data_IF_360661482025
#
_entry.id   IF_360661482025
#
_cell.length_a   1.000
_cell.length_b   1.000
_cell.length_c   1.000
_cell.angle_alpha   90.00
_cell.angle_beta   90.00
_cell.angle_gamma   90.00
#
_symmetry.space_group_name_H-M   'P 1'
#
loop_
_entity.id
_entity.type
_entity.pdbx_description
1 polymer ?
#
# COMPACT_ATOMS: atom_id res chain seq x y z
N UNK A 1 -49.37 -33.83 -93.90
CA UNK A 1 -48.76 -34.72 -94.94
C UNK A 1 -46.99 -34.50 -94.50
N UNK A 2 -46.68 -35.69 -94.12
CA UNK A 2 -45.71 -36.38 -94.16
C UNK A 2 -44.62 -36.50 -92.71
N UNK A 3 -44.56 -37.13 -91.61
CA UNK A 3 -43.93 -38.16 -91.45
C UNK A 3 -41.84 -37.68 -91.21
N UNK A 4 -41.64 -38.27 -90.28
CA UNK A 4 -40.46 -39.01 -90.03
C UNK A 4 -39.16 -38.01 -89.64
N UNK A 5 -38.51 -38.46 -88.61
CA UNK A 5 -38.03 -39.46 -88.19
C UNK A 5 -36.74 -39.48 -86.60
N UNK A 6 -37.18 -40.32 -85.71
CA UNK A 6 -36.40 -40.71 -84.62
C UNK A 6 -35.23 -40.88 -84.44
N UNK A 7 -34.29 -40.21 -84.23
CA UNK A 7 -32.92 -40.93 -83.26
C UNK A 7 -32.42 -40.28 -82.48
N UNK A 8 -32.44 -41.68 -81.33
CA UNK A 8 -32.36 -41.46 -80.35
C UNK A 8 -30.71 -41.39 -79.96
N UNK A 9 -30.07 -40.58 -79.66
CA UNK A 9 -28.59 -40.62 -78.48
C UNK A 9 -28.69 -40.26 -77.49
N UNK A 10 -28.47 -41.72 -76.76
CA UNK A 10 -28.30 -41.83 -75.17
C UNK A 10 -26.79 -41.89 -75.44
N UNK A 11 -26.66 -40.17 -74.30
CA UNK A 11 -25.45 -39.70 -73.87
C UNK A 11 -25.36 -39.97 -71.89
N UNK A 12 -24.63 -41.42 -71.91
CA UNK A 12 -23.90 -41.67 -70.26
C UNK A 12 -23.29 -40.27 -69.69
N UNK A 13 -24.02 -39.40 -68.94
CA UNK A 13 -23.45 -38.55 -68.22
C UNK A 13 -23.21 -39.33 -67.06
N UNK A 14 -21.82 -39.44 -67.07
CA UNK A 14 -20.98 -39.55 -65.47
C UNK A 14 -20.82 -38.61 -64.51
N UNK A 15 -21.86 -38.67 -63.81
CA UNK A 15 -21.72 -37.37 -62.29
C UNK A 15 -20.71 -38.01 -61.25
N UNK A 16 -19.59 -37.51 -61.29
CA UNK A 16 -18.42 -37.59 -60.53
C UNK A 16 -18.51 -36.67 -59.21
N UNK A 17 -18.92 -37.42 -57.82
CA UNK A 17 -19.52 -36.78 -57.03
C UNK A 17 -18.28 -36.60 -56.18
N UNK A 18 -17.54 -35.27 -56.13
CA UNK A 18 -16.24 -34.86 -55.07
C UNK A 18 -17.06 -34.65 -53.76
N UNK A 19 -16.88 -35.54 -53.39
CA UNK A 19 -16.83 -35.44 -51.52
C UNK A 19 -15.80 -34.66 -51.05
N UNK A 20 -16.03 -33.24 -50.43
CA UNK A 20 -15.06 -32.33 -49.64
C UNK A 20 -15.38 -32.93 -48.17
N UNK A 21 -14.24 -33.72 -47.64
CA UNK A 21 -14.15 -34.07 -46.13
C UNK A 21 -13.71 -32.25 -45.56
N UNK A 22 -14.47 -32.01 -44.83
CA UNK A 22 -14.46 -30.41 -44.05
C UNK A 22 -13.81 -31.17 -43.19
N UNK A 23 -12.36 -31.27 -42.57
CA UNK A 23 -11.79 -31.51 -41.03
C UNK A 23 -12.18 -30.14 -40.24
N UNK A 24 -13.02 -30.35 -39.13
CA UNK A 24 -12.99 -29.23 -38.60
C UNK A 24 -11.64 -29.15 -37.33
N UNK A 25 -11.13 -27.80 -37.56
CA UNK A 25 -10.02 -27.37 -37.83
C UNK A 25 -10.19 -26.84 -36.36
N UNK A 26 -10.06 -27.43 -35.22
CA UNK A 26 -10.30 -26.44 -33.90
C UNK A 26 -9.26 -25.98 -33.47
N UNK A 27 -9.41 -24.46 -33.77
CA UNK A 27 -8.83 -23.34 -33.40
C UNK A 27 -8.94 -23.36 -31.58
N UNK A 28 -7.57 -23.83 -31.05
CA UNK A 28 -7.21 -23.58 -29.70
C UNK A 28 -7.36 -21.99 -29.57
N UNK A 29 -8.80 -21.85 -28.52
CA UNK A 29 -8.76 -20.47 -28.08
C UNK A 29 -7.43 -20.31 -27.54
N UNK A 30 -7.10 -18.82 -27.37
CA UNK A 30 -6.11 -18.27 -27.15
C UNK A 30 -6.34 -18.76 -25.34
N UNK A 31 -5.27 -19.23 -24.59
CA UNK A 31 -5.08 -19.40 -23.07
C UNK A 31 -4.74 -17.90 -22.70
N UNK A 32 -5.28 -17.25 -22.48
CA UNK A 32 -5.34 -15.88 -21.83
C UNK A 32 -4.59 -16.37 -20.88
N UNK A 33 -3.15 -16.40 -20.53
CA UNK A 33 -2.54 -16.60 -19.28
C UNK A 33 -2.87 -15.86 -18.29
N UNK A 34 -3.52 -16.66 -16.91
CA UNK A 34 -4.03 -15.73 -16.01
C UNK A 34 -2.74 -14.60 -15.53
N UNK A 35 -2.57 -13.34 -15.62
CA UNK A 35 -1.64 -13.03 -14.55
C UNK A 35 -1.58 -13.23 -13.80
N UNK A 36 -0.28 -13.33 -13.48
CA UNK A 36 0.14 -13.81 -11.72
C UNK A 36 -0.54 -12.67 -10.79
N UNK A 37 -1.29 -13.15 -9.59
CA UNK A 37 -2.14 -12.37 -8.97
C UNK A 37 -0.65 -11.37 -8.07
N UNK A 38 -0.97 -10.38 -8.16
CA UNK A 38 -0.18 -9.00 -7.24
C UNK A 38 0.11 -9.78 -6.15
N UNK A 39 1.31 -9.87 -5.52
CA UNK A 39 1.48 -10.30 -4.27
C UNK A 39 2.41 -9.04 -3.81
N UNK A 40 1.43 -8.08 -3.07
CA UNK A 40 2.23 -7.31 -2.37
C UNK A 40 3.36 -7.81 -0.72
N UNK A 41 3.40 -8.83 -0.94
CA UNK A 41 4.51 -8.90 0.38
C UNK A 41 5.41 -9.16 -0.02
N UNK A 42 6.00 -9.36 -1.46
CA UNK A 42 7.37 -9.30 -1.89
C UNK A 42 7.39 -7.84 -2.72
N UNK A 43 9.13 -7.64 -2.85
CA UNK A 43 9.35 -6.39 -3.83
C UNK A 43 9.11 -5.94 -4.83
N UNK A 44 8.78 -4.71 -4.60
CA UNK A 44 7.48 -4.12 -6.22
C UNK A 44 8.67 -3.91 -7.32
N UNK A 45 7.89 -3.68 -8.66
CA UNK A 45 8.31 -3.51 -9.75
C UNK A 45 9.55 -2.30 -9.62
N UNK A 46 9.72 -1.23 -9.04
CA UNK A 46 10.26 -0.30 -9.02
C UNK A 46 11.68 -0.14 -8.46
N UNK A 47 13.15 0.13 -8.82
CA UNK A 47 14.02 0.52 -8.36
C UNK A 47 13.87 1.68 -7.19
N UNK A 48 14.50 1.62 -5.96
CA UNK A 48 14.17 2.01 -4.86
C UNK A 48 15.59 3.15 -4.87
N UNK A 49 15.07 4.43 -4.81
CA UNK A 49 15.37 6.16 -4.58
C UNK A 49 15.56 6.52 -3.25
N UNK A 50 16.37 7.09 -2.58
CA UNK A 50 16.20 8.20 -1.31
C UNK A 50 17.22 9.36 -1.93
N UNK A 51 16.59 10.42 -0.51
CA UNK A 51 16.99 11.70 -0.76
C UNK A 51 16.72 12.24 0.88
N UNK A 52 18.01 12.57 1.92
CA UNK A 52 17.89 13.39 2.46
C UNK A 52 17.34 15.01 2.30
N UNK A 53 16.79 15.30 3.16
CA UNK A 53 15.89 16.71 2.75
C UNK A 53 15.79 17.48 4.09
N UNK A 54 15.70 18.96 4.04
CA UNK A 54 15.02 19.46 4.80
C UNK A 54 13.77 19.68 4.64
N UNK A 55 12.46 19.45 5.38
CA UNK A 55 10.83 20.19 4.88
C UNK A 55 11.06 21.49 5.52
N UNK A 56 10.68 22.11 4.82
CA UNK A 56 10.19 23.79 5.08
C UNK A 56 8.73 23.78 4.36
N UNK A 57 7.82 23.72 5.17
CA UNK A 57 6.33 23.84 5.73
C UNK A 57 5.46 23.79 6.20
N UNK A 58 4.29 24.72 6.24
CA UNK A 58 3.42 25.15 7.07
C UNK A 58 3.90 25.99 8.84
N UNK A 59 4.90 26.45 8.43
CA UNK A 59 5.94 27.16 9.58
C UNK A 59 6.78 25.80 10.05
N UNK A 60 6.47 24.81 9.83
CA UNK A 60 7.45 24.05 10.44
C UNK A 60 9.08 23.91 9.01
N UNK A 61 10.20 23.63 10.52
CA UNK A 61 11.14 23.36 9.45
C UNK A 61 12.10 22.08 10.19
N UNK A 62 12.52 20.52 9.68
CA UNK A 62 12.93 19.31 10.25
C UNK A 62 13.71 18.98 9.27
N UNK A 63 14.75 17.90 9.52
CA UNK A 63 15.05 17.20 8.59
C UNK A 63 14.20 15.87 8.05
N UNK A 64 14.27 15.65 6.87
CA UNK A 64 13.55 14.09 6.62
C UNK A 64 14.11 13.30 5.76
N UNK A 65 14.20 12.05 5.51
CA UNK A 65 14.46 11.42 4.12
C UNK A 65 13.29 11.09 3.41
N UNK A 66 13.35 11.23 2.24
CA UNK A 66 12.32 10.50 1.04
C UNK A 66 12.77 9.43 0.18
N UNK A 67 11.62 8.24 0.70
CA UNK A 67 12.45 6.89 -0.03
C UNK A 67 10.78 7.00 -1.26
N UNK A 68 11.50 7.15 -2.68
CA UNK A 68 10.84 7.08 -3.55
C UNK A 68 11.00 6.05 -4.78
N UNK A 69 10.33 5.87 -5.71
CA UNK A 69 10.60 4.80 -7.14
C UNK A 69 11.55 5.62 -7.91
N UNK A 70 12.75 5.15 -8.09
CA UNK A 70 13.47 6.08 -9.14
C UNK A 70 14.06 5.25 -9.85
N UNK A 71 14.53 6.24 -11.02
CA UNK A 71 14.05 5.52 -12.73
C UNK A 71 15.52 4.37 -12.52
N UNK A 72 16.58 4.68 -11.48
CA UNK A 72 17.52 3.61 -10.85
C UNK A 72 18.00 3.78 -9.58
N UNK A 73 18.30 2.60 -8.79
CA UNK A 73 18.23 2.09 -7.38
C UNK A 73 19.51 2.79 -6.83
N UNK A 74 19.35 3.94 -5.75
CA UNK A 74 20.51 4.92 -4.83
C UNK A 74 20.16 5.66 -4.27
N UNK A 75 21.22 6.64 -3.69
CA UNK A 75 20.78 8.15 -3.32
C UNK A 75 21.08 9.11 -4.62
N UNK A 76 19.99 10.14 -4.42
CA UNK A 76 19.08 11.38 -5.42
C UNK A 76 19.55 10.80 -6.45
N UNK A 77 19.07 9.80 -6.96
CA UNK A 77 18.67 9.58 -8.31
C UNK A 77 17.29 10.37 -8.71
N UNK A 78 16.99 10.46 -10.25
CA UNK A 78 15.69 10.39 -10.36
C UNK A 78 14.78 10.20 -10.27
N UNK A 79 13.51 10.74 -9.85
CA UNK A 79 12.11 10.14 -9.97
C UNK A 79 11.62 8.87 -10.84
N UNK A 80 11.53 7.90 -11.00
CA UNK A 80 10.92 7.42 -11.58
C UNK A 80 9.67 8.06 -12.69
N UNK A 81 9.19 7.79 -13.72
CA UNK A 81 7.86 8.41 -14.02
C UNK A 81 6.92 8.78 -13.31
N UNK A 82 5.74 9.26 -12.82
CA UNK A 82 4.77 9.37 -12.25
C UNK A 82 3.27 9.72 -13.35
N UNK A 83 2.22 10.02 -12.26
CA UNK A 83 2.63 10.52 -10.73
C UNK A 83 2.20 9.43 -10.03
N UNK A 84 2.91 9.35 -8.66
CA UNK A 84 2.86 8.74 -7.73
C UNK A 84 2.20 9.40 -6.46
N UNK A 85 1.36 8.20 -5.56
CA UNK A 85 0.87 8.97 -4.32
C UNK A 85 1.91 8.78 -3.18
N UNK A 86 1.83 9.95 -2.77
CA UNK A 86 2.69 10.29 -1.25
C UNK A 86 2.02 10.02 -0.09
N UNK A 87 3.28 9.45 0.78
CA UNK A 87 3.12 9.06 2.16
C UNK A 87 4.05 10.03 3.11
N UNK A 88 2.92 10.37 4.56
CA UNK A 88 4.22 10.50 5.48
C UNK A 88 3.95 9.24 6.48
N UNK A 89 5.56 9.16 6.74
CA UNK A 89 5.61 8.24 7.84
C UNK A 89 6.21 8.19 9.04
N UNK A 90 5.24 8.54 10.31
CA UNK A 90 5.92 8.81 11.86
C UNK A 90 6.74 7.37 11.94
N UNK A 91 8.15 7.70 12.81
CA UNK A 91 8.71 6.79 13.65
C UNK A 91 8.22 6.50 15.11
N UNK A 92 8.52 5.51 15.89
CA UNK A 92 8.00 4.95 17.17
C UNK A 92 8.78 6.07 18.03
N UNK A 93 8.62 5.94 19.10
CA UNK A 93 9.20 6.70 20.06
C UNK A 93 10.86 6.34 20.40
N UNK A 94 11.42 7.35 20.74
CA UNK A 94 12.78 7.11 20.72
C UNK A 94 13.92 6.43 20.02
N UNK A 95 13.06 6.12 18.71
CA UNK A 95 13.62 5.30 17.08
C UNK A 95 13.96 6.12 16.38
N UNK A 96 15.27 5.96 15.74
CA UNK A 96 15.64 6.72 14.42
C UNK A 96 14.61 5.97 13.31
N UNK A 97 14.54 7.08 12.08
CA UNK A 97 14.35 6.20 10.81
C UNK A 97 14.63 4.99 10.13
N UNK A 98 15.46 5.10 10.31
CA UNK A 98 16.70 3.97 9.73
C UNK A 98 15.90 2.25 10.33
N UNK A 99 14.98 2.38 11.36
CA UNK A 99 14.48 1.06 12.11
C UNK A 99 13.44 0.91 10.91
N UNK A 100 13.26 1.63 10.20
CA UNK A 100 12.08 1.24 8.89
C UNK A 100 12.36 1.21 7.45
N UNK A 101 13.83 1.21 7.09
CA UNK A 101 14.43 0.80 5.98
C UNK A 101 13.42 0.33 5.15
N UNK A 102 13.58 -0.97 5.54
CA UNK A 102 13.04 -2.58 4.86
C UNK A 102 11.48 -1.92 4.39
N UNK A 103 10.55 -0.94 5.36
CA UNK A 103 9.12 -0.93 5.19
C UNK A 103 9.25 0.11 3.99
N UNK A 104 10.12 1.27 4.56
CA UNK A 104 9.45 2.63 3.77
C UNK A 104 10.17 2.07 1.97
N UNK A 105 11.73 1.71 2.01
CA UNK A 105 12.03 0.65 0.55
C UNK A 105 10.57 0.06 -0.27
N UNK A 106 10.35 -0.83 0.95
CA UNK A 106 9.37 -1.48 -0.20
C UNK A 106 8.19 -0.61 -0.36
N UNK A 107 7.18 0.08 0.30
CA UNK A 107 6.27 0.82 -0.33
C UNK A 107 6.91 1.80 -1.26
N UNK A 108 8.30 1.97 -1.36
CA UNK A 108 8.90 3.44 -2.57
C UNK A 108 8.91 1.97 -3.86
N UNK A 109 9.42 0.60 -3.66
CA UNK A 109 9.27 -0.34 -4.82
C UNK A 109 7.88 -0.71 -5.33
N UNK A 110 6.43 -0.28 -4.28
CA UNK A 110 5.72 -0.10 -4.98
C UNK A 110 4.68 1.05 -5.65
N UNK A 111 5.84 2.10 -5.54
CA UNK A 111 5.47 3.02 -6.19
C UNK A 111 4.84 4.44 -5.80
N UNK A 112 4.75 4.08 -4.11
CA UNK A 112 4.49 5.26 -3.01
C UNK A 112 6.41 6.48 -2.69
N UNK A 113 5.47 7.96 -2.79
CA UNK A 113 6.53 8.55 -2.21
C UNK A 113 6.34 8.61 -1.14
N UNK A 114 7.59 8.42 -0.04
CA UNK A 114 7.24 8.76 1.22
C UNK A 114 8.43 9.33 1.95
N UNK A 115 7.41 10.30 2.84
CA UNK A 115 8.58 11.41 3.27
C UNK A 115 8.44 11.03 4.82
N UNK A 116 9.68 11.03 5.70
CA UNK A 116 9.57 10.47 6.77
C UNK A 116 10.85 11.49 7.81
N UNK A 117 9.52 12.23 8.80
CA UNK A 117 10.39 13.51 9.66
C UNK A 117 11.46 12.61 10.34
N UNK A 118 12.41 13.42 10.80
CA UNK A 118 13.64 13.02 11.72
C UNK A 118 13.27 13.76 13.04
N UNK A 119 12.24 14.69 13.24
CA UNK A 119 11.93 15.29 14.12
C UNK A 119 11.05 14.58 15.39
N UNK A 120 11.29 14.50 16.38
CA UNK A 120 10.28 14.24 17.51
C UNK A 120 11.16 12.81 18.15
N UNK A 121 12.18 12.85 17.83
CA UNK A 121 13.12 11.95 17.77
C UNK A 121 13.46 11.31 19.27
N UNK A 122 13.54 12.79 20.35
CA UNK A 122 14.27 12.65 21.61
C UNK A 122 13.31 12.52 22.67
N UNK A 123 13.76 12.65 24.12
CA UNK A 123 12.74 11.85 25.13
C UNK A 123 11.87 12.51 25.63
N UNK A 124 11.29 13.97 25.06
CA UNK A 124 10.48 14.18 25.18
C UNK A 124 9.74 14.85 24.26
N UNK A 125 9.17 13.71 23.10
CA UNK A 125 8.21 14.35 22.38
C UNK A 125 6.68 14.65 22.24
N UNK A 126 6.59 15.69 21.16
CA UNK A 126 5.16 15.80 21.44
C UNK A 126 4.38 15.25 20.59
N UNK A 127 3.14 14.87 20.62
CA UNK A 127 2.54 13.81 19.42
C UNK A 127 1.54 14.80 18.65
N UNK A 128 1.88 15.88 19.25
CA UNK A 128 0.83 17.01 18.43
C UNK A 128 1.65 17.26 17.91
N UNK A 129 2.69 18.04 18.50
CA UNK A 129 3.53 18.42 16.99
C UNK A 129 3.92 17.55 16.10
N UNK A 130 4.33 15.90 16.40
CA UNK A 130 5.01 15.21 15.51
C UNK A 130 3.82 14.84 14.55
N UNK A 131 2.32 15.32 14.79
CA UNK A 131 1.51 15.01 13.54
C UNK A 131 1.05 16.42 13.09
N UNK A 132 2.04 17.21 13.24
CA UNK A 132 2.14 18.56 12.38
C UNK A 132 3.09 18.67 11.96
N UNK A 133 3.97 18.33 12.00
CA UNK A 133 5.43 17.81 11.43
C UNK A 133 4.85 16.86 10.26
N UNK A 134 4.08 15.75 10.44
CA UNK A 134 3.88 14.73 9.10
C UNK A 134 3.04 15.59 8.54
N UNK A 135 2.34 16.16 8.85
CA UNK A 135 1.17 17.27 7.69
C UNK A 135 2.06 17.96 7.14
N UNK A 136 2.98 18.79 7.86
CA UNK A 136 4.07 19.36 6.79
C UNK A 136 4.56 18.81 5.75
N UNK A 137 5.19 17.65 5.51
CA UNK A 137 5.91 16.85 5.02
C UNK A 137 5.12 16.76 3.94
N UNK A 138 3.06 15.84 3.99
CA UNK A 138 2.83 15.89 2.72
C UNK A 138 2.38 17.26 2.12
N UNK A 139 2.79 18.56 2.96
CA UNK A 139 2.62 19.74 2.39
C UNK A 139 3.61 20.08 1.40
N UNK A 140 4.79 19.77 2.50
CA UNK A 140 5.90 19.59 1.70
C UNK A 140 6.27 19.22 0.10
N UNK A 141 5.94 17.65 0.01
CA UNK A 141 6.13 16.92 -0.94
C UNK A 141 4.65 17.41 -2.31
N UNK A 142 3.94 17.89 -1.41
CA UNK A 142 2.61 18.42 -2.85
C UNK A 142 3.42 19.89 -3.07
N UNK A 143 4.36 20.78 -2.33
CA UNK A 143 5.09 21.76 -2.98
C UNK A 143 5.82 21.68 -4.09
N UNK A 144 6.71 20.50 -3.99
CA UNK A 144 7.77 20.18 -4.49
C UNK A 144 7.31 19.58 -5.84
N UNK A 145 6.10 19.17 -6.11
CA UNK A 145 5.16 18.91 -7.15
C UNK A 145 5.48 20.09 -8.48
N UNK A 146 5.12 21.31 -7.99
CA UNK A 146 5.14 22.18 -8.81
C UNK A 146 6.67 23.45 -8.52
N UNK A 147 7.38 23.03 -7.77
CA UNK A 147 8.83 23.43 -7.33
C UNK A 147 9.35 23.43 -8.61
N UNK A 148 9.87 24.81 -9.13
CA UNK A 148 10.75 24.20 -10.52
C UNK A 148 11.90 23.95 -9.68
N UNK A 149 12.59 22.98 -10.79
CA UNK A 149 14.17 22.08 -10.57
C UNK A 149 13.83 21.28 -9.18
N UNK A 150 12.87 21.24 -8.53
CA UNK A 150 12.88 20.03 -7.83
C UNK A 150 12.74 18.52 -8.67
N UNK A 151 13.38 17.24 -7.80
CA UNK A 151 13.21 16.48 -8.09
C UNK A 151 11.83 15.95 -8.17
N UNK A 152 11.30 16.28 -7.93
CA UNK A 152 9.51 16.15 -7.58
C UNK A 152 8.67 16.52 -8.13
N UNK A 153 9.22 17.35 -9.28
CA UNK A 153 8.48 18.27 -10.26
C UNK A 153 7.58 17.30 -11.28
N UNK A 154 6.28 17.42 -10.75
CA UNK A 154 5.19 16.29 -11.70
C UNK A 154 5.39 15.35 -11.09
N UNK A 155 5.93 14.70 -10.10
CA UNK A 155 6.02 13.30 -9.67
C UNK A 155 5.02 12.83 -8.88
N UNK A 156 4.26 13.94 -8.28
CA UNK A 156 3.46 13.65 -7.18
C UNK A 156 2.35 13.83 -7.45
N UNK A 157 1.29 12.42 -6.77
CA UNK A 157 -0.20 12.94 -7.21
C UNK A 157 -0.74 13.03 -5.84
N UNK A 158 -0.96 14.55 -6.00
CA UNK A 158 -1.40 15.56 -4.91
C UNK A 158 -2.68 15.17 -4.39
N UNK A 159 -3.68 14.26 -5.45
CA UNK A 159 -4.94 14.07 -4.94
C UNK A 159 -4.88 12.90 -3.90
N UNK A 160 -3.52 11.87 -4.17
CA UNK A 160 -3.29 10.71 -3.31
C UNK A 160 -2.27 10.72 -2.30
N UNK A 161 -2.82 11.50 -1.25
CA UNK A 161 -2.00 11.57 0.15
C UNK A 161 -2.63 10.56 1.33
N UNK A 162 -1.65 9.97 1.92
CA UNK A 162 -1.78 8.97 2.97
C UNK A 162 -1.19 9.38 4.00
N UNK A 163 -0.99 8.64 4.84
CA UNK A 163 -0.50 8.64 6.36
C UNK A 163 -0.03 7.15 6.96
N UNK A 164 1.21 7.02 7.55
CA UNK A 164 1.42 5.63 7.80
C UNK A 164 2.24 6.08 9.30
N UNK A 165 2.10 5.18 10.00
CA UNK A 165 3.26 5.39 10.81
C UNK A 165 3.17 4.23 12.16
N UNK A 166 4.34 3.78 13.01
CA UNK A 166 4.83 2.65 13.81
C UNK A 166 4.10 3.41 15.31
N UNK A 167 3.98 2.75 16.16
CA UNK A 167 4.13 3.18 17.73
C UNK A 167 2.97 4.20 18.32
N UNK A 168 4.15 5.36 18.48
CA UNK A 168 3.81 6.87 18.44
C UNK A 168 3.45 7.75 17.60
N UNK A 169 4.47 7.16 16.67
CA UNK A 169 4.19 7.55 14.98
C UNK A 169 3.12 7.28 14.28
N UNK A 170 2.36 6.30 14.67
CA UNK A 170 1.15 5.62 14.42
C UNK A 170 -0.28 6.30 14.97
N UNK A 171 0.09 7.08 16.35
CA UNK A 171 -0.95 7.97 17.10
C UNK A 171 -0.90 8.76 16.47
N UNK A 172 0.29 9.59 15.90
CA UNK A 172 0.58 10.60 15.50
C UNK A 172 -0.33 11.02 14.16
N UNK A 173 0.48 10.10 13.58
CA UNK A 173 -0.20 9.74 12.11
C UNK A 173 -2.05 10.07 11.90
N UNK A 174 -2.92 8.97 13.30
CA UNK A 174 -4.52 9.23 13.40
C UNK A 174 -4.72 10.78 13.60
N UNK A 175 -3.75 11.52 14.70
CA UNK A 175 -3.89 12.69 14.97
C UNK A 175 -3.86 13.85 13.64
N UNK A 176 -2.79 13.53 12.66
CA UNK A 176 -2.56 14.71 11.57
C UNK A 176 -3.80 14.12 10.88
N UNK A 177 -4.19 13.03 10.15
CA UNK A 177 -5.06 12.63 9.82
C UNK A 177 -6.11 13.49 9.89
N UNK A 178 -6.89 13.62 11.44
CA UNK A 178 -8.19 13.91 11.81
C UNK A 178 -8.02 15.45 11.32
N UNK A 179 -7.20 16.10 11.36
CA UNK A 179 -7.00 17.67 10.89
C UNK A 179 -6.42 18.04 9.68
N UNK A 180 -6.67 16.87 8.48
CA UNK A 180 -6.14 17.20 7.48
C UNK A 180 -6.80 16.51 6.28
N UNK A 181 -7.93 17.44 5.74
CA UNK A 181 -8.32 17.11 4.58
C UNK A 181 -8.30 16.56 3.51
N UNK A 182 -6.60 17.03 3.39
CA UNK A 182 -6.16 16.42 1.97
C UNK A 182 -5.59 15.24 2.08
N UNK A 183 -5.85 13.79 3.31
CA UNK A 183 -5.74 12.79 3.52
C UNK A 183 -6.55 11.89 2.87
N UNK A 184 -6.48 10.64 2.43
CA UNK A 184 -7.31 9.95 1.41
C UNK A 184 -7.28 8.50 2.30
N UNK A 185 -6.03 8.01 3.24
CA UNK A 185 -6.08 6.62 3.90
C UNK A 185 -4.73 6.75 5.18
N UNK A 186 -5.35 6.12 5.96
CA UNK A 186 -4.15 6.15 6.79
C UNK A 186 -3.96 4.18 7.43
N UNK A 187 -2.78 4.08 7.30
CA UNK A 187 -2.46 2.62 7.54
C UNK A 187 -1.48 2.59 8.76
N UNK A 188 -1.06 2.18 10.27
CA UNK A 188 -0.76 2.46 11.55
C UNK A 188 -0.44 0.98 11.77
N UNK A 189 1.00 0.76 12.29
CA UNK A 189 1.70 -0.31 13.09
C UNK A 189 1.84 0.18 13.86
N UNK A 190 1.14 -1.00 15.02
CA UNK A 190 0.87 -0.69 16.52
C UNK A 190 0.72 0.70 16.92
N UNK A 191 0.05 0.97 16.46
CA UNK A 191 -0.39 2.62 16.95
C UNK A 191 -0.82 2.87 18.30
N UNK A 192 0.03 3.47 19.24
CA UNK A 192 -0.20 3.90 20.68
C UNK A 192 -1.33 4.76 20.79
N UNK A 193 -1.79 4.73 21.70
CA UNK A 193 -2.74 5.51 22.37
C UNK A 193 -1.47 7.04 22.62
N UNK A 194 -1.99 8.14 22.22
CA UNK A 194 -1.51 9.66 22.32
C UNK A 194 -2.25 10.79 22.96
N UNK A 195 -1.39 11.48 23.69
CA UNK A 195 -2.25 12.86 24.27
C UNK A 195 -1.57 14.38 23.47
N UNK A 196 -2.42 14.50 22.51
CA UNK A 196 -4.02 14.51 22.33
C UNK A 196 -4.32 12.87 21.96
N UNK A 197 -5.98 12.30 22.10
CA UNK A 197 -5.71 10.93 22.05
C UNK A 197 -6.08 10.34 20.77
N UNK A 198 -5.19 9.65 20.29
CA UNK A 198 -5.34 8.82 18.88
C UNK A 198 -6.80 8.01 18.57
N UNK A 199 -7.42 7.73 20.24
CA UNK A 199 -9.09 6.54 19.61
C UNK A 199 -9.55 8.05 19.23
N UNK A 200 -9.92 9.08 19.96
CA UNK A 200 -10.71 10.37 19.69
C UNK A 200 -10.32 10.43 17.90
N UNK A 201 -9.37 11.00 17.99
CA UNK A 201 -8.89 10.89 16.01
C UNK A 201 -9.04 10.05 15.34
N UNK A 202 -9.25 8.74 15.85
CA UNK A 202 -9.55 7.85 15.10
C UNK A 202 -11.30 7.52 14.72
N UNK A 203 -12.02 7.92 15.69
CA UNK A 203 -13.58 8.79 15.68
C UNK A 203 -14.19 9.38 14.43
N UNK A 204 -13.25 10.35 14.54
CA UNK A 204 -13.39 11.85 13.53
C UNK A 204 -12.87 11.59 11.85
N UNK A 205 -12.43 10.39 11.65
CA UNK A 205 -12.04 10.29 10.31
C UNK A 205 -13.14 9.56 9.58
N UNK A 206 -12.71 10.12 8.62
CA UNK A 206 -13.75 9.90 7.44
C UNK A 206 -13.41 8.58 6.28
N UNK A 207 -12.07 8.74 6.24
CA UNK A 207 -11.06 8.23 5.23
C UNK A 207 -11.05 6.96 5.58
N UNK A 208 -10.83 5.71 4.41
CA UNK A 208 -10.49 4.74 5.04
C UNK A 208 -9.35 3.85 5.77
N UNK A 209 -9.49 3.59 7.04
CA UNK A 209 -8.14 3.49 8.30
C UNK A 209 -7.58 2.12 8.27
N UNK A 210 -6.61 1.40 8.30
CA UNK A 210 -6.02 0.26 8.98
C UNK A 210 -5.69 0.33 9.95
N UNK A 211 -5.59 -0.75 11.21
CA UNK A 211 -4.72 -0.51 12.00
C UNK A 211 -4.11 -2.41 11.62
N UNK A 212 -2.88 -2.45 12.23
CA UNK A 212 -2.16 -3.47 12.27
C UNK A 212 -1.32 -3.97 13.43
N UNK A 213 -1.88 -4.45 14.54
CA UNK A 213 -1.28 -5.19 15.37
C UNK A 213 -0.95 -6.45 15.78
N UNK A 214 0.25 -6.31 16.90
CA UNK A 214 0.88 -7.87 17.11
C UNK A 214 0.29 -8.97 18.51
N UNK A 215 0.05 -9.89 18.29
CA UNK A 215 -1.05 -10.46 19.72
C UNK A 215 0.00 -10.87 20.68
N UNK A 216 1.19 -10.22 20.27
CA UNK A 216 2.61 -10.50 21.43
C UNK A 216 2.93 -9.26 22.19
N UNK A 217 2.40 -8.12 21.75
CA UNK A 217 3.16 -6.72 21.27
C UNK A 217 2.58 -6.24 23.68
N UNK A 218 3.24 -6.23 24.17
CA UNK A 218 3.78 -5.79 25.46
C UNK A 218 3.73 -4.42 25.76
N UNK A 219 4.24 -3.36 24.43
CA UNK A 219 4.55 -2.44 24.75
C UNK A 219 2.91 -1.29 24.24
N UNK A 220 2.49 -1.48 23.32
CA UNK A 220 1.26 -1.06 22.53
C UNK A 220 0.46 -2.15 22.41
N UNK A 221 0.09 -2.50 23.13
CA UNK A 221 -1.23 -4.10 23.60
C UNK A 221 -2.07 -3.76 22.61
N UNK A 222 -2.45 -4.76 21.62
CA UNK A 222 -3.46 -4.74 20.82
C UNK A 222 -4.77 -3.94 21.36
N UNK A 223 -5.28 -4.76 22.37
CA UNK A 223 -6.47 -4.43 23.76
C UNK A 223 -7.17 -2.86 23.71
N UNK A 224 -5.74 -2.50 24.57
CA UNK A 224 -5.50 -0.76 24.58
C UNK A 224 -5.41 0.35 24.23
N UNK A 225 -4.89 -0.11 22.54
CA UNK A 225 -4.99 0.35 21.53
C UNK A 225 -5.47 0.36 20.38
N UNK A 226 -4.84 -0.48 19.54
CA UNK A 226 -5.40 -0.50 18.03
C UNK A 226 -7.14 -1.11 18.27
N UNK A 227 -7.52 -2.07 19.03
CA UNK A 227 -8.76 -2.16 19.02
C UNK A 227 -9.82 -1.25 19.66
N UNK A 228 -9.48 -0.05 20.24
CA UNK A 228 -10.13 0.96 20.88
C UNK A 228 -9.93 2.02 19.34
N UNK A 229 -9.45 2.22 18.48
CA UNK A 229 -9.36 2.83 17.59
C UNK A 229 -10.09 2.21 16.55
N UNK A 230 -9.86 1.27 16.37
CA UNK A 230 -10.99 0.15 15.44
C UNK A 230 -12.44 0.21 15.68
N UNK A 231 -12.46 0.44 16.89
CA UNK A 231 -14.30 0.66 17.57
C UNK A 231 -14.48 1.89 17.71
N UNK A 232 -13.78 2.85 18.15
CA UNK A 232 -14.59 4.93 17.62
C UNK A 232 -14.32 4.95 16.35
N UNK A 233 -13.10 4.19 15.63
CA UNK A 233 -13.61 4.51 14.28
C UNK A 233 -14.86 3.94 12.84
N UNK A 234 -15.26 5.04 12.17
CA UNK A 234 -16.58 4.29 11.80
C UNK A 234 -15.87 4.01 10.42
N UNK A 235 -16.80 3.47 9.52
CA UNK A 235 -16.56 2.61 8.68
C UNK A 235 -16.32 3.55 7.44
N UNK A 236 -15.27 3.02 6.16
CA UNK A 236 -14.23 1.68 6.33
C UNK A 236 -12.85 2.15 7.15
N UNK A 237 -12.90 0.31 7.86
CA UNK A 237 -12.17 0.45 8.71
C UNK A 237 -11.72 -1.07 8.67
N UNK A 238 -10.49 -1.50 9.23
CA UNK A 238 -10.38 -2.71 9.46
C UNK A 238 -9.51 -2.74 10.31
N UNK A 239 -8.94 -4.41 10.79
CA UNK A 239 -7.86 -3.90 12.14
C UNK A 239 -7.41 -5.64 11.86
N UNK A 240 -5.78 -6.00 11.49
CA UNK A 240 -5.44 -6.75 11.41
C UNK A 240 -4.31 -7.51 12.73
N UNK A 241 -4.59 -8.42 13.04
CA UNK A 241 -3.67 -8.92 14.04
C UNK A 241 -2.81 -10.17 13.91
N UNK A 242 -1.63 -9.21 13.46
CA UNK A 242 -0.69 -10.88 13.43
C UNK A 242 -0.59 -11.82 14.67
N UNK A 243 -0.52 -12.98 14.43
CA UNK A 243 -0.56 -13.81 15.27
C UNK A 243 0.79 -13.97 15.78
N UNK A 244 0.91 -13.48 16.79
CA UNK A 244 2.62 -14.13 17.54
C UNK A 244 3.56 -13.05 17.43
N UNK A 245 3.06 -11.69 16.69
CA UNK A 245 3.60 -10.96 16.25
C UNK A 245 3.52 -10.06 17.74
N UNK A 246 5.25 -8.93 17.55
CA UNK A 246 5.67 -8.13 19.18
C UNK A 246 5.42 -6.70 18.55
N UNK A 247 5.81 -5.96 19.29
CA UNK A 247 6.14 -4.34 19.19
C UNK A 247 6.76 -4.02 18.05
N UNK A 248 8.21 -4.36 18.59
CA UNK A 248 9.65 -3.97 18.08
C UNK A 248 9.84 -5.41 16.21
N UNK A 249 8.70 -6.01 16.40
CA UNK A 249 8.75 -6.78 15.17
C UNK A 249 8.45 -6.06 14.02
N UNK A 250 7.75 -4.71 14.03
CA UNK A 250 7.73 -3.92 13.08
C UNK A 250 8.76 -2.99 12.48
N UNK A 251 10.18 -3.36 13.36
CA UNK A 251 11.07 -2.24 13.10
C UNK A 251 11.95 -3.34 12.36
N UNK A 252 13.30 -2.69 11.72
CA UNK A 252 14.29 -3.74 11.22
C UNK A 252 15.01 -4.02 12.09
N UNK A 253 15.61 -3.81 13.68
CA UNK A 253 16.55 -4.40 14.38
C UNK A 253 15.64 -4.72 15.84
N UNK A 254 16.37 -5.01 16.83
CA UNK A 254 15.70 -4.48 18.35
C UNK A 254 16.65 -3.96 18.83
N UNK A 255 15.94 -2.71 19.83
CA UNK A 255 16.98 -1.77 20.61
C UNK A 255 16.48 -1.87 22.07
N UNK A 256 17.32 -1.14 23.02
CA UNK A 256 16.50 -1.66 24.69
C UNK A 256 15.43 -1.20 24.90
N UNK A 257 15.01 -1.80 25.72
CA UNK A 257 13.52 -1.88 25.73
C UNK A 257 12.36 -3.09 24.59
N UNK A 258 12.68 -3.64 23.98
CA UNK A 258 11.67 -3.98 23.00
C UNK A 258 11.57 -5.22 23.72
N UNK A 259 10.37 -5.63 22.92
CA UNK A 259 9.37 -6.74 23.25
C UNK A 259 9.58 -8.28 22.44
N UNK A 260 9.46 -9.07 22.68
CA UNK A 260 9.50 -10.45 21.50
C UNK A 260 8.22 -11.22 22.00
N UNK A 261 8.23 -11.83 20.35
CA UNK A 261 7.09 -12.56 20.14
C UNK A 261 7.16 -14.01 20.02
N UNK A 262 6.46 -14.33 19.41
CA UNK A 262 6.40 -16.27 18.91
C UNK A 262 6.86 -16.40 17.60
N UNK A 263 6.68 -15.30 16.37
CA UNK A 263 7.30 -15.71 15.49
C UNK A 263 8.46 -14.82 14.58
N UNK A 264 9.19 -14.78 13.53
CA UNK A 264 10.08 -14.41 13.67
C UNK A 264 9.77 -12.70 12.85
N UNK A 265 10.73 -11.69 13.52
CA UNK A 265 10.66 -10.45 12.64
C UNK A 265 10.50 -10.72 11.03
N UNK A 266 11.71 -11.18 10.20
CA UNK A 266 10.97 -11.23 9.12
C UNK A 266 9.49 -12.00 8.85
N UNK A 267 9.28 -12.96 9.25
CA UNK A 267 7.61 -13.55 8.76
C UNK A 267 7.07 -12.54 9.62
N UNK A 268 7.34 -12.18 10.66
CA UNK A 268 5.84 -10.58 11.27
C UNK A 268 6.13 -9.36 9.69
N UNK A 269 7.26 -8.88 9.38
CA UNK A 269 7.72 -7.70 8.68
C UNK A 269 6.88 -8.49 6.73
N UNK A 270 7.34 -9.47 6.59
CA UNK A 270 6.90 -9.67 5.16
C UNK A 270 5.24 -9.91 5.30
N UNK A 271 4.19 -10.36 6.49
CA UNK A 271 2.86 -10.11 6.72
C UNK A 271 2.49 -8.46 7.10
N UNK A 272 3.31 -7.80 7.45
CA UNK A 272 2.70 -6.08 7.21
C UNK A 272 3.20 -5.68 5.97
N UNK A 273 4.18 -6.12 5.41
CA UNK A 273 4.28 -5.26 3.88
C UNK A 273 3.25 -5.53 3.08
N UNK A 274 3.09 -6.90 3.00
CA UNK A 274 1.91 -7.37 2.44
C UNK A 274 0.31 -6.77 2.59
N UNK A 275 0.10 -6.61 3.93
CA UNK A 275 -1.38 -6.09 4.49
C UNK A 275 -1.46 -4.64 4.07
N UNK A 276 -0.25 -4.38 4.51
CA UNK A 276 -0.51 -2.31 4.32
C UNK A 276 -0.25 -1.86 3.10
N UNK A 277 0.82 -3.09 2.24
CA UNK A 277 0.33 -2.57 1.13
C UNK A 277 -0.56 -2.60 -0.11
N UNK A 278 -1.22 -3.89 0.03
CA UNK A 278 -2.39 -4.08 -0.55
C UNK A 278 -3.47 -3.11 -0.32
N UNK A 279 -3.53 -2.49 1.15
CA UNK A 279 -4.40 -1.65 1.69
C UNK A 279 -4.35 -0.09 1.03
N UNK A 280 -2.72 -0.01 1.29
CA UNK A 280 -2.16 1.44 0.28
C UNK A 280 -2.85 1.50 -1.09
N UNK A 281 -2.20 0.57 -1.72
CA UNK A 281 -2.07 0.06 -3.44
C UNK A 281 -3.72 0.29 -3.72
N UNK A 282 -4.82 -0.42 -2.81
CA UNK A 282 -6.59 0.06 -3.15
C UNK A 282 -6.61 1.23 -3.13
N UNK A 283 -6.22 1.72 -1.74
CA UNK A 283 -7.16 3.06 -1.29
C UNK A 283 -6.79 4.23 -1.46
N UNK A 284 -5.00 4.37 -2.14
CA UNK A 284 -4.43 5.61 -2.74
C UNK A 284 -3.91 4.98 -4.09
N UNK A 285 -3.69 3.84 -4.45
CA UNK A 285 -3.03 3.61 -5.94
C UNK A 285 -4.66 3.53 -6.70
N UNK A 286 -5.56 3.21 -6.24
CA UNK A 286 -7.00 3.06 -7.29
C UNK A 286 -6.61 1.71 -7.89
N UNK A 287 -6.04 0.68 -7.34
CA UNK A 287 -5.37 -1.02 -7.79
C UNK A 287 -6.74 -1.47 -6.88
N UNK A 288 -8.08 -1.94 -7.88
CA UNK A 288 -9.18 -2.31 -7.29
C UNK A 288 -9.18 -4.15 -7.68
N UNK A 289 -7.91 -4.36 -8.30
CA UNK A 289 -7.58 -5.45 -8.23
C UNK A 289 -7.60 -6.56 -6.78
N UNK A 290 -7.11 -5.37 -6.33
CA UNK A 290 -6.51 -5.71 -4.82
C UNK A 290 -8.06 -5.95 -3.80
N UNK A 291 -8.86 -5.80 -4.19
CA UNK A 291 -9.98 -5.91 -3.43
C UNK A 291 -10.41 -7.14 -2.34
N UNK A 292 -10.21 -8.00 -3.10
CA UNK A 292 -10.27 -9.67 -2.53
C UNK A 292 -9.49 -9.27 -1.45
N UNK A 293 -7.81 -9.20 -1.19
CA UNK A 293 -6.79 -8.79 -0.37
C UNK A 293 -6.98 -8.28 0.88
N UNK A 294 -8.09 -7.27 0.54
CA UNK A 294 -8.12 -5.74 1.79
C UNK A 294 -9.53 -5.80 2.16
N UNK A 295 -10.18 -6.85 1.27
CA UNK A 295 -11.86 -7.06 2.14
C UNK A 295 -12.64 -8.19 1.90
N UNK A 296 -12.12 -8.81 1.37
CA UNK A 296 -12.71 -9.74 0.49
C UNK A 296 -12.04 -11.07 0.95
N UNK A 297 -12.17 -12.43 0.65
CA UNK A 297 -11.91 -13.45 1.16
C UNK A 297 -10.39 -13.84 1.74
N UNK A 298 -9.77 -13.78 0.82
CA UNK A 298 -8.11 -13.79 0.61
C UNK A 298 -7.94 -12.92 1.98
N UNK A 299 -8.56 -11.55 2.61
CA UNK A 299 -7.84 -11.04 3.70
C UNK A 299 -8.75 -11.82 5.04
N UNK A 300 -9.91 -12.30 4.75
CA UNK A 300 -10.46 -13.24 5.86
C UNK A 300 -9.69 -14.41 6.60
N UNK A 301 -9.03 -14.81 5.00
CA UNK A 301 -8.15 -16.03 5.53
C UNK A 301 -6.63 -15.86 5.22
N UNK A 302 -6.30 -14.82 5.49
CA UNK A 302 -4.75 -14.86 5.53
C UNK A 302 -4.13 -15.34 6.83
N UNK A 303 -3.58 -16.39 6.50
CA UNK A 303 -2.81 -17.10 7.87
C UNK A 303 -1.61 -17.20 8.42
N UNK A 304 -2.37 -16.68 9.50
CA UNK A 304 -1.01 -16.06 10.64
C UNK A 304 -1.76 -14.06 11.16
N UNK A 305 -2.69 -14.11 10.27
CA UNK A 305 -3.49 -12.67 10.83
C UNK A 305 -4.99 -12.84 10.98
N UNK A 306 -5.24 -12.05 12.01
CA UNK A 306 -6.61 -12.17 12.60
C UNK A 306 -7.26 -11.02 11.95
N UNK A 307 -8.38 -10.77 11.15
CA UNK A 307 -9.48 -10.02 10.60
C UNK A 307 -10.17 -9.53 11.04
N UNK A 308 -10.52 -7.77 10.86
CA UNK A 308 -12.15 -7.26 11.99
C UNK A 308 -12.24 -6.14 11.04
N UNK A 309 -13.51 -5.62 10.31
CA UNK A 309 -13.60 -4.97 9.60
C UNK A 309 -14.98 -4.63 9.53
N UNK A 310 -15.19 -3.41 9.43
CA UNK A 310 -16.48 -2.29 9.20
C UNK A 310 -16.25 -1.79 7.63
N UNK A 311 -17.11 -2.36 6.96
CA UNK A 311 -17.24 -1.44 5.49
C UNK A 311 -18.33 -0.61 5.49
#
# INVERSE_FOLDING_TARGET
>A
MLRQLLRVVTSLLLTAAVVFTVTPTVEALPTTSASAATDPSTTGPNPVAYSDVTVSAAGRSFGARVWYPGSTAGSNTPVAPGPHPGLAFGHGFFQGITQYDSLLKHYASWGFIVVTPKSQAGLFPSHSAFADDLNAALTWLTNQNTTSGSRFAGAVDTGRLGLSGHSMGGGAALLAASRNPAVRSVSTLAAAETNPSAVTASAALTVPAQYVGGSADTIAGVADNQQKMFDAKPAPTQLRVITGGFHCGFEDSSGFGCDSGTITRAAQQKLTQGVTTSFLLYTLGADTSLYDQVWGTAAQNLTGVVYSAKR
#
